data_IF_177392081057
#
_entry.id   IF_177392081057
#
_cell.length_a   1.000
_cell.length_b   1.000
_cell.length_c   1.000
_cell.angle_alpha   90.00
_cell.angle_beta   90.00
_cell.angle_gamma   90.00
#
_symmetry.space_group_name_H-M   'P 1'
#
loop_
_entity.id
_entity.type
_entity.pdbx_description
1 polymer ?
#
# COMPACT_ATOMS: atom_id res chain seq x y z
N UNK A 1 -15.76 -12.36 4.54
CA UNK A 1 -14.24 -12.03 5.28
C UNK A 1 -12.59 -12.41 4.82
N UNK A 2 -12.82 -13.41 3.43
CA UNK A 2 -11.52 -13.05 2.91
C UNK A 2 -10.89 -11.91 1.97
N UNK A 3 -12.11 -11.02 1.93
CA UNK A 3 -11.09 -9.43 1.33
C UNK A 3 -10.82 -9.05 2.49
N UNK A 4 -11.28 -8.92 3.32
CA UNK A 4 -10.45 -7.90 4.49
C UNK A 4 -8.92 -8.92 5.08
N UNK A 5 -8.94 -10.08 4.99
CA UNK A 5 -7.75 -10.41 5.25
C UNK A 5 -6.67 -10.37 4.15
N UNK A 6 -7.05 -10.47 2.98
CA UNK A 6 -6.31 -10.16 1.42
C UNK A 6 -5.69 -8.92 1.52
N UNK A 7 -6.81 -8.04 1.64
CA UNK A 7 -6.23 -6.78 1.77
C UNK A 7 -5.59 -5.99 3.00
N UNK A 8 -5.66 -6.53 4.02
CA UNK A 8 -4.78 -6.57 5.39
C UNK A 8 -3.31 -7.12 5.02
N UNK A 9 -3.12 -7.96 4.72
CA UNK A 9 -1.88 -9.04 4.49
C UNK A 9 -0.79 -8.08 3.05
N UNK A 10 -1.66 -8.04 1.96
CA UNK A 10 -1.18 -7.66 0.92
C UNK A 10 -0.81 -5.76 1.37
N UNK A 11 -1.85 -5.11 1.73
CA UNK A 11 -1.30 -4.05 2.16
C UNK A 11 -0.16 -3.68 2.90
N UNK A 12 -0.09 -4.42 3.94
CA UNK A 12 1.18 -4.56 4.99
C UNK A 12 2.27 -4.83 4.41
N UNK A 13 2.47 -5.93 3.72
CA UNK A 13 3.31 -6.29 3.00
C UNK A 13 4.24 -5.50 2.19
N UNK A 14 3.07 -4.47 1.11
CA UNK A 14 3.65 -3.55 0.42
C UNK A 14 3.99 -2.40 0.83
N UNK A 15 3.17 -2.56 1.84
CA UNK A 15 3.47 -1.09 2.76
C UNK A 15 4.97 -0.97 3.48
N UNK A 16 5.48 -1.92 4.04
CA UNK A 16 6.83 -2.57 4.90
C UNK A 16 8.23 -2.62 4.10
N UNK A 17 8.11 -2.09 2.56
CA UNK A 17 9.36 -1.60 1.69
C UNK A 17 8.72 -0.39 0.94
N UNK A 18 7.51 0.15 1.12
CA UNK A 18 7.10 1.18 0.49
C UNK A 18 7.67 2.79 0.90
N UNK A 19 7.49 3.75 -0.53
CA UNK A 19 7.96 5.28 0.65
C UNK A 19 7.73 5.64 2.00
N UNK A 20 5.94 5.43 2.08
CA UNK A 20 5.30 6.30 3.31
C UNK A 20 5.58 5.51 4.52
N UNK A 21 6.22 4.01 4.41
CA UNK A 21 6.88 3.68 5.98
C UNK A 21 8.18 4.10 6.21
N UNK A 22 8.70 4.67 5.20
CA UNK A 22 10.37 4.86 5.19
C UNK A 22 10.29 6.54 5.84
N UNK A 23 9.38 6.92 5.19
CA UNK A 23 9.05 8.69 5.48
C UNK A 23 8.88 8.62 6.61
N UNK A 24 7.45 7.97 7.46
CA UNK A 24 7.18 8.19 8.62
C UNK A 24 8.27 7.48 9.38
N UNK A 25 9.16 6.71 9.76
CA UNK A 25 10.27 5.94 10.20
C UNK A 25 11.17 7.82 10.38
N UNK A 26 11.54 8.01 9.29
CA UNK A 26 12.26 8.85 9.37
C UNK A 26 12.01 10.19 10.12
N UNK A 27 10.74 10.70 9.71
CA UNK A 27 10.23 11.60 10.09
C UNK A 27 9.48 11.47 12.11
N UNK A 28 9.94 10.31 12.39
CA UNK A 28 9.57 9.66 13.49
C UNK A 28 10.95 9.68 14.22
N UNK A 29 11.96 9.74 13.88
CA UNK A 29 13.81 9.83 14.75
C UNK A 29 13.62 11.39 14.37
N UNK A 30 13.47 12.11 13.41
CA UNK A 30 13.64 13.58 13.65
C UNK A 30 12.50 14.40 14.91
N UNK A 31 11.59 13.75 14.59
CA UNK A 31 10.34 14.20 15.40
C UNK A 31 10.33 14.03 17.07
N UNK A 32 11.17 12.95 17.28
CA UNK A 32 11.19 12.41 18.77
C UNK A 32 9.87 11.91 18.94
N UNK A 33 9.38 10.53 18.15
CA UNK A 33 8.01 10.10 18.18
C UNK A 33 6.71 10.83 18.64
N UNK A 34 6.82 12.02 18.12
CA UNK A 34 5.45 13.18 17.99
C UNK A 34 4.36 12.06 17.90
N UNK A 35 3.18 12.07 18.68
CA UNK A 35 1.89 11.74 18.65
C UNK A 35 1.16 11.88 17.62
N UNK A 36 1.25 13.18 17.36
CA UNK A 36 0.53 14.09 16.10
C UNK A 36 0.88 13.20 14.82
N UNK A 37 2.18 12.90 14.28
CA UNK A 37 2.42 11.78 13.40
C UNK A 37 1.65 10.77 13.09
N UNK A 38 1.60 9.95 14.47
CA UNK A 38 0.99 8.36 14.38
C UNK A 38 -0.43 8.96 13.90
N UNK A 39 -1.19 9.90 14.82
CA UNK A 39 -2.61 9.88 14.10
C UNK A 39 -2.56 10.62 12.54
N UNK A 40 -1.80 11.48 12.40
CA UNK A 40 -1.87 12.07 10.53
C UNK A 40 -1.42 10.57 9.88
N UNK A 41 -0.51 9.52 10.40
CA UNK A 41 -0.17 8.17 9.53
C UNK A 41 -1.81 7.52 9.32
N UNK A 42 -2.50 7.57 10.41
CA UNK A 42 -4.03 6.66 10.69
C UNK A 42 -4.58 7.24 9.78
N UNK A 43 -4.88 8.59 9.80
CA UNK A 43 -5.95 9.75 9.01
C UNK A 43 -5.40 9.45 7.81
N UNK A 44 -4.26 9.10 7.29
CA UNK A 44 -3.88 9.11 6.02
C UNK A 44 -4.15 7.88 5.81
N UNK A 45 -3.61 6.99 5.80
CA UNK A 45 -4.19 5.55 5.91
C UNK A 45 -5.84 5.06 5.46
N UNK A 46 -6.54 5.30 6.40
CA UNK A 46 -7.80 5.30 6.10
C UNK A 46 -8.70 6.37 5.35
N UNK A 47 -7.97 7.37 4.88
CA UNK A 47 -8.61 7.89 3.66
C UNK A 47 -8.13 7.78 2.34
N UNK A 48 -6.61 7.40 2.24
CA UNK A 48 -6.39 7.06 0.86
C UNK A 48 -7.02 5.15 0.77
N UNK A 49 -7.03 4.65 1.86
CA UNK A 49 -7.83 3.37 1.39
C UNK A 49 -8.94 3.51 1.01
N UNK A 50 -10.21 4.06 1.99
CA UNK A 50 -11.26 4.59 1.34
C UNK A 50 -11.34 5.19 -0.25
N UNK A 51 -10.70 5.66 -0.46
CA UNK A 51 -10.72 6.61 -1.62
C UNK A 51 -10.43 5.01 -2.91
N UNK A 52 -9.31 3.85 -2.87
CA UNK A 52 -9.46 3.25 -3.77
C UNK A 52 -10.61 2.10 -3.46
N UNK A 53 -10.79 1.79 -2.42
CA UNK A 53 -12.19 0.96 -1.85
C UNK A 53 -13.14 1.08 -2.87
N UNK A 54 -13.85 2.97 -2.84
CA UNK A 54 -14.63 3.53 -3.40
C UNK A 54 -14.47 3.31 -4.84
N UNK A 55 -12.73 3.91 -5.20
CA UNK A 55 -12.70 4.01 -7.09
C UNK A 55 -13.08 2.32 -7.27
N UNK A 56 -12.59 1.26 -6.43
CA UNK A 56 -12.39 -0.04 -6.77
C UNK A 56 -14.18 -0.24 -6.92
N UNK A 57 -15.04 0.16 -6.07
CA UNK A 57 -16.47 -0.37 -6.52
C UNK A 57 -17.35 0.67 -7.82
N UNK A 58 -16.80 1.58 -8.09
CA UNK A 58 -17.16 2.46 -9.28
C UNK A 58 -16.63 1.61 -10.05
N UNK A 59 -15.32 1.19 -10.70
CA UNK A 59 -14.98 0.76 -11.32
C UNK A 59 -15.53 -0.53 -11.60
N UNK A 60 -15.89 -1.17 -10.60
CA UNK A 60 -16.76 -2.80 -10.56
C UNK A 60 -18.00 -2.71 -11.04
N UNK A 61 -18.41 -1.46 -11.07
CA UNK A 61 -19.61 -1.26 -11.47
C UNK A 61 -19.63 -0.78 -13.47
N UNK A 62 -18.56 -0.46 -13.48
CA UNK A 62 -18.84 -0.40 -15.37
C UNK A 62 -17.33 -1.51 -16.13
N UNK A 63 -16.94 -2.65 -15.25
CA UNK A 63 -16.01 -3.81 -15.82
C UNK A 63 -17.35 -4.75 -16.00
N UNK A 64 -16.64 -5.62 -17.32
CA UNK A 64 -17.43 -6.97 -17.55
C UNK A 64 -16.96 -7.90 -16.71
N UNK A 65 -17.45 -8.92 -15.85
CA UNK A 65 -16.49 -10.18 -15.48
C UNK A 65 -15.07 -10.79 -15.72
N UNK A 66 -14.64 -10.66 -17.31
CA UNK A 66 -13.35 -10.71 -18.08
C UNK A 66 -12.18 -9.80 -17.62
N UNK A 67 -13.14 -8.36 -17.56
CA UNK A 67 -12.28 -7.05 -17.76
C UNK A 67 -11.80 -7.02 -16.38
N UNK A 68 -12.80 -7.65 -15.35
CA UNK A 68 -12.15 -7.39 -13.33
C UNK A 68 -10.89 -8.21 -13.47
N UNK A 69 -11.00 -9.59 -13.79
CA UNK A 69 -9.82 -10.15 -13.60
C UNK A 69 -8.51 -10.07 -14.12
N UNK A 70 -8.68 -8.95 -15.52
CA UNK A 70 -7.58 -8.81 -16.22
C UNK A 70 -6.91 -7.22 -15.17
N UNK A 71 -8.07 -6.60 -14.96
CA UNK A 71 -7.78 -5.48 -14.20
C UNK A 71 -6.96 -5.71 -12.95
N UNK A 72 -7.24 -6.56 -12.24
CA UNK A 72 -6.58 -7.29 -11.11
C UNK A 72 -5.29 -7.91 -11.24
N UNK A 73 -5.03 -8.23 -12.52
CA UNK A 73 -3.64 -8.76 -12.81
C UNK A 73 -2.77 -7.48 -13.40
N UNK A 74 -3.31 -6.70 -13.82
CA UNK A 74 -2.68 -5.46 -14.22
C UNK A 74 -2.72 -4.45 -12.71
N UNK A 75 -3.39 -4.72 -12.35
CA UNK A 75 -2.97 -3.93 -10.37
C UNK A 75 -1.66 -4.53 -10.33
N UNK A 76 -1.97 -5.63 -10.10
CA UNK A 76 -0.59 -6.67 -9.41
C UNK A 76 0.40 -6.45 -10.29
N UNK A 77 0.23 -6.26 -11.11
CA UNK A 77 1.75 -6.28 -12.49
C UNK A 77 2.57 -4.53 -11.76
N UNK A 78 1.54 -3.57 -11.89
CA UNK A 78 1.68 -1.90 -11.75
C UNK A 78 2.51 -2.19 -9.94
N UNK A 79 1.41 -2.94 -9.58
CA UNK A 79 2.17 -2.65 -7.58
C UNK A 79 3.63 -3.68 -8.23
N UNK A 80 3.99 -4.19 -7.94
CA UNK A 80 4.85 -5.18 -8.59
C UNK A 80 6.11 -4.38 -9.08
N UNK A 81 5.68 -3.53 -10.45
CA UNK A 81 6.67 -2.61 -10.90
C UNK A 81 6.84 -1.73 -10.11
N UNK A 82 6.48 -1.20 -9.28
CA UNK A 82 6.70 0.41 -8.22
C UNK A 82 7.49 0.19 -7.08
N UNK A 83 7.17 -1.57 -6.74
CA UNK A 83 8.24 -2.11 -5.78
C UNK A 83 9.44 -2.22 -6.47
N UNK A 84 9.91 -2.46 -7.42
CA UNK A 84 10.78 -2.98 -8.09
C UNK A 84 11.49 -1.63 -8.24
N UNK A 85 10.79 -0.48 -9.09
CA UNK A 85 11.31 0.37 -9.66
C UNK A 85 11.52 1.45 -8.53
N UNK A 86 10.94 1.62 -7.20
CA UNK A 86 11.20 2.51 -6.42
C UNK A 86 12.73 2.39 -6.20
N UNK A 87 13.17 3.72 -5.64
CA UNK A 87 14.25 4.55 -5.42
C UNK A 87 14.03 4.98 -4.44
N UNK A 88 15.39 4.75 -3.29
CA UNK A 88 15.41 5.28 -1.60
C UNK A 88 15.42 6.62 -2.05
N UNK A 89 14.36 7.38 -1.59
CA UNK A 89 14.86 8.97 -1.70
C UNK A 89 15.08 9.50 -0.44
N UNK A 90 16.11 10.58 -0.66
CA UNK A 90 16.96 11.11 0.01
C UNK A 90 16.26 11.41 1.27
N UNK A 91 16.82 11.67 2.81
CA UNK A 91 15.88 11.90 3.92
C UNK A 91 15.68 13.59 3.64
N UNK A 92 14.60 14.23 3.75
CA UNK A 92 14.73 15.50 3.56
C UNK A 92 15.57 16.45 4.50
N UNK A 93 16.17 17.46 3.69
CA UNK A 93 17.38 17.83 4.48
C UNK A 93 16.99 18.87 5.91
N UNK A 94 16.15 19.26 5.83
CA UNK A 94 15.03 19.88 6.56
C UNK A 94 13.39 19.10 7.00
N UNK A 95 13.35 18.30 8.01
CA UNK A 95 11.81 18.12 8.29
C UNK A 95 10.91 19.10 8.57
N UNK A 96 9.83 19.40 7.78
CA UNK A 96 8.66 20.11 8.38
C UNK A 96 7.85 19.86 9.99
N UNK A 97 8.20 20.67 10.75
CA UNK A 97 7.13 20.27 11.90
C UNK A 97 5.54 20.24 11.53
N UNK A 98 5.15 20.68 10.44
CA UNK A 98 3.98 21.47 10.03
C UNK A 98 3.12 19.59 9.76
N UNK A 99 2.32 19.50 11.08
CA UNK A 99 1.72 17.75 10.53
C UNK A 99 0.40 18.34 9.12
N UNK A 100 0.21 19.45 9.04
CA UNK A 100 -0.74 19.50 7.80
C UNK A 100 0.35 19.09 6.57
N UNK A 101 1.92 19.68 6.35
CA UNK A 101 2.59 19.39 5.12
C UNK A 101 2.45 18.10 5.34
N UNK A 102 3.01 17.34 6.82
CA UNK A 102 3.32 16.35 6.67
C UNK A 102 2.06 15.14 6.20
N UNK A 103 0.90 15.76 6.26
CA UNK A 103 -0.45 14.86 5.92
C UNK A 103 -0.26 14.89 4.41
N UNK A 104 -0.48 15.98 4.02
CA UNK A 104 0.10 16.19 2.26
C UNK A 104 0.90 15.44 1.70
N UNK A 105 2.03 15.21 2.12
CA UNK A 105 3.12 14.23 1.28
C UNK A 105 2.77 12.95 1.75
N UNK A 106 2.38 12.50 3.26
CA UNK A 106 1.54 11.28 3.17
C UNK A 106 0.70 10.76 2.22
N UNK A 107 -0.38 11.77 1.89
CA UNK A 107 -1.69 11.47 1.26
C UNK A 107 -0.85 10.95 -0.06
N UNK A 108 -0.31 12.01 -0.80
CA UNK A 108 0.46 11.88 -2.03
C UNK A 108 0.71 10.58 -1.97
N UNK A 109 2.08 10.04 -1.60
CA UNK A 109 2.99 9.45 -1.48
C UNK A 109 1.80 7.91 -1.55
N UNK A 110 0.66 7.63 -0.33
CA UNK A 110 0.08 6.88 -0.43
C UNK A 110 -0.86 6.57 -1.61
N UNK A 111 -1.14 7.68 -1.85
CA UNK A 111 -2.33 7.59 -3.06
C UNK A 111 -1.88 6.81 -4.15
N UNK A 112 -0.23 6.91 -4.31
CA UNK A 112 0.28 5.60 -5.30
C UNK A 112 0.86 4.89 -5.36
N UNK A 113 0.93 3.86 -3.84
CA UNK A 113 1.36 3.21 -3.66
C UNK A 113 1.07 2.13 -3.90
N UNK A 114 1.39 1.18 -4.07
CA UNK A 114 1.28 -0.39 -4.05
C UNK A 114 0.17 -0.63 -3.14
N UNK A 115 0.25 -0.86 -2.21
CA UNK A 115 -0.97 -0.78 -0.87
C UNK A 115 -2.27 -0.59 -1.57
N UNK A 116 -2.45 0.87 -2.30
CA UNK A 116 -3.78 1.21 -2.53
C UNK A 116 -3.86 0.66 -3.61
N UNK A 117 -3.52 0.44 -4.87
CA UNK A 117 -3.51 -0.70 -6.33
C UNK A 117 -4.01 -2.21 -5.45
N UNK A 118 -3.85 -2.46 -4.36
CA UNK A 118 -4.26 -3.91 -4.04
C UNK A 118 -5.65 -3.67 -3.49
N UNK A 119 -6.62 -2.53 -2.47
CA UNK A 119 -7.29 -2.05 -2.24
C UNK A 119 -8.28 -2.25 -2.91
N UNK A 120 -8.29 -1.15 -4.29
CA UNK A 120 -8.40 -0.90 -5.52
C UNK A 120 -8.40 -2.39 -6.19
N UNK A 121 -8.22 -3.06 -6.68
CA UNK A 121 -7.73 -4.34 -7.03
C UNK A 121 -8.78 -5.29 -6.29
N UNK A 122 -9.00 -5.48 -5.52
CA UNK A 122 -9.52 -6.66 -4.43
C UNK A 122 -10.78 -6.02 -4.23
N UNK A 123 -11.27 -4.57 -4.02
CA UNK A 123 -12.76 -4.31 -4.40
C UNK A 123 -13.42 -4.74 -5.81
N UNK A 124 -12.60 -4.38 -6.33
CA UNK A 124 -13.39 -5.23 -7.44
C UNK A 124 -12.91 -6.48 -8.16
N UNK A 125 -12.54 -7.23 -7.32
CA UNK A 125 -12.21 -8.80 -7.44
C UNK A 125 -13.58 -9.14 -6.42
N UNK A 126 -13.28 -9.24 -5.05
CA UNK A 126 -14.31 -9.55 -4.31
C UNK A 126 -15.70 -8.73 -4.40
N UNK A 127 -15.95 -7.54 -4.60
CA UNK A 127 -17.44 -6.67 -4.85
C UNK A 127 -17.49 -6.55 -2.91
N UNK A 128 -16.60 -6.27 -2.62
CA UNK A 128 -16.51 -6.02 -1.20
C UNK A 128 -15.94 -4.78 -0.46
N UNK A 129 -16.17 -3.82 -1.28
CA UNK A 129 -15.12 -3.03 -0.82
C UNK A 129 -14.83 -1.84 0.09
N UNK A 130 -15.77 -2.22 1.41
CA UNK A 130 -15.83 -2.14 2.65
C UNK A 130 -15.14 -2.84 3.45
N UNK A 131 -15.07 -4.09 3.14
CA UNK A 131 -13.73 -4.85 3.68
C UNK A 131 -12.70 -4.80 3.56
N UNK A 132 -12.11 -4.49 2.03
CA UNK A 132 -11.25 -4.17 1.28
C UNK A 132 -10.52 -2.61 1.81
N UNK A 133 -10.99 -2.04 1.70
CA UNK A 133 -10.94 -0.58 2.31
C UNK A 133 -10.30 -1.09 4.15
N UNK A 134 -11.27 -1.61 4.96
CA UNK A 134 -10.49 -2.11 6.02
C UNK A 134 -9.64 -2.58 6.08
N UNK A 135 -9.21 -3.64 5.58
CA UNK A 135 -7.97 -4.66 5.53
C UNK A 135 -6.96 -3.60 5.14
N UNK A 136 -7.02 -3.32 4.40
CA UNK A 136 -6.30 -1.81 3.78
C UNK A 136 -5.42 -0.68 4.69
N UNK A 137 -6.74 -0.08 5.16
CA UNK A 137 -6.47 0.62 6.12
C UNK A 137 -5.44 -0.19 8.01
N UNK A 138 -5.89 -0.74 8.16
CA UNK A 138 -5.57 -1.98 9.29
C UNK A 138 -4.20 -2.15 9.01
N UNK A 139 -3.74 -3.46 7.86
CA UNK A 139 -2.57 -3.30 7.78
C UNK A 139 -1.70 -1.95 7.32
N UNK A 140 -2.24 -0.83 6.55
CA UNK A 140 -0.67 0.20 5.92
C UNK A 140 -1.11 0.66 7.68
N UNK A 141 -1.78 1.00 8.58
CA UNK A 141 -1.77 1.70 9.78
C UNK A 141 -0.61 0.66 10.74
N UNK A 142 -0.96 -0.53 10.55
CA UNK A 142 -0.21 -1.12 11.18
C UNK A 142 1.43 -1.26 10.88
N UNK A 143 1.60 -0.78 9.78
CA UNK A 143 3.07 -0.93 9.37
C UNK A 143 3.67 0.42 10.09
N UNK A 144 2.42 1.78 9.49
CA UNK A 144 3.03 2.94 9.60
C UNK A 144 3.30 3.04 11.17
N UNK A 145 2.59 2.37 12.39
CA UNK A 145 2.89 2.43 13.22
C UNK A 145 4.04 1.57 13.74
N UNK A 146 4.42 0.11 13.12
CA UNK A 146 5.63 0.03 13.46
C UNK A 146 6.85 0.62 12.92
N UNK A 147 6.84 1.57 11.85
CA UNK A 147 7.60 2.51 10.94
C UNK A 147 8.13 3.76 12.06
N UNK A 148 6.69 4.17 13.03
CA UNK A 148 6.60 5.31 13.75
C UNK A 148 7.57 5.22 14.77
N UNK A 149 7.20 3.96 15.67
CA UNK A 149 7.91 3.40 16.82
C UNK A 149 9.40 2.47 16.85
N UNK A 150 10.04 2.31 15.29
CA UNK A 150 11.24 2.04 15.04
C UNK A 150 11.64 3.12 14.83
N UNK A 151 11.42 4.34 14.12
CA UNK A 151 12.01 5.80 13.83
C UNK A 151 13.18 5.45 13.15
N UNK A 152 14.44 6.27 13.38
CA UNK A 152 15.39 6.23 12.45
C UNK A 152 16.27 4.43 12.68
N UNK A 153 15.61 3.72 13.17
CA UNK A 153 16.49 2.40 13.12
C UNK A 153 15.69 1.33 12.17
N UNK A 154 14.23 2.13 11.76
CA UNK A 154 13.80 1.12 10.68
C UNK A 154 14.68 0.45 9.72
N UNK A 155 15.15 1.70 9.20
CA UNK A 155 16.41 1.60 7.59
C UNK A 155 17.07 0.46 8.27
N UNK A 156 18.12 0.46 9.56
CA UNK A 156 18.85 -0.33 10.27
C UNK A 156 18.90 -1.62 10.71
N UNK A 157 17.30 -2.19 11.22
CA UNK A 157 17.15 -3.23 11.25
C UNK A 157 16.10 -4.11 10.32
N UNK A 158 16.06 -3.77 9.05
CA UNK A 158 14.97 -4.43 8.55
C UNK A 158 15.48 -4.06 6.74
N UNK A 159 15.88 -5.36 6.24
CA UNK A 159 16.69 -5.65 5.58
C UNK A 159 15.67 -5.12 3.89
N UNK A 160 15.19 -3.46 3.53
CA UNK A 160 14.13 -3.32 3.08
C UNK A 160 14.46 -3.94 1.31
N UNK A 161 15.60 -3.70 1.13
CA UNK A 161 16.16 -4.05 -0.66
C UNK A 161 15.58 -5.70 -0.79
N UNK A 162 15.91 -6.55 0.08
CA UNK A 162 15.45 -7.62 -0.25
C UNK A 162 14.12 -8.23 -0.07
N UNK A 163 13.11 -7.63 0.94
CA UNK A 163 12.01 -7.89 0.77
C UNK A 163 11.31 -6.93 0.22
N UNK A 164 11.96 -6.18 -0.60
CA UNK A 164 10.83 -4.97 -1.71
C UNK A 164 11.01 -6.25 -2.69
N UNK A 165 12.44 -7.00 -2.83
CA UNK A 165 12.34 -7.51 -4.03
C UNK A 165 11.56 -8.91 -4.13
N UNK A 166 11.25 -9.42 -2.95
CA UNK A 166 10.73 -11.10 -2.55
C UNK A 166 9.18 -10.57 -2.98
N UNK A 167 8.54 -9.03 -2.03
CA UNK A 167 6.97 -9.07 -2.20
C UNK A 167 6.78 -8.69 -3.77
N UNK A 168 7.90 -7.51 -4.38
CA UNK A 168 7.64 -7.54 -6.17
C UNK A 168 7.75 -8.79 -7.17
N UNK A 169 8.31 -10.00 -6.68
CA UNK A 169 8.76 -11.05 -7.19
C UNK A 169 7.20 -11.80 -7.11
N UNK A 170 6.69 -11.91 -5.52
CA UNK A 170 5.26 -12.43 -5.54
C UNK A 170 4.04 -12.33 -5.74
N UNK A 171 4.09 -10.73 -6.11
CA UNK A 171 3.03 -9.90 -6.58
C UNK A 171 3.13 -10.35 -8.75
N UNK A 172 4.39 -10.07 -8.97
CA UNK A 172 4.50 -10.54 -10.27
C UNK A 172 3.84 -11.65 -10.69
N UNK A 173 4.46 -12.83 -9.81
CA UNK A 173 3.73 -14.05 -10.15
C UNK A 173 2.27 -14.52 -10.25
N UNK A 174 1.64 -13.46 -8.88
CA UNK A 174 0.53 -13.64 -8.89
C UNK A 174 -0.41 -12.79 -10.53
N UNK A 175 0.33 -11.83 -10.51
CA UNK A 175 0.06 -10.89 -11.54
C UNK A 175 0.03 -12.34 -12.89
N UNK A 176 0.64 -12.86 -13.16
CA UNK A 176 0.49 -13.55 -14.22
C UNK A 176 -0.40 -14.95 -14.35
N UNK A 177 -0.52 -15.40 -12.70
CA UNK A 177 -1.51 -16.68 -12.82
C UNK A 177 -2.73 -15.64 -12.95
N UNK A 178 -3.20 -14.43 -12.32
CA UNK A 178 -4.44 -14.32 -12.74
C UNK A 178 -4.45 -13.86 -14.35
N UNK A 179 -3.80 -12.93 -14.77
CA UNK A 179 -3.79 -12.87 -16.35
C UNK A 179 -4.03 -14.23 -17.24
N UNK A 180 -3.05 -15.17 -16.84
CA UNK A 180 -3.49 -16.53 -17.67
C UNK A 180 -4.49 -17.66 -17.36
N UNK A 181 -5.19 -17.39 -16.15
CA UNK A 181 -6.41 -17.60 -15.49
C UNK A 181 -7.80 -16.67 -16.19
N UNK A 182 -7.38 -15.91 -16.44
CA UNK A 182 -8.36 -14.65 -17.18
C UNK A 182 -8.48 -14.97 -18.60
N UNK A 183 -7.70 -15.47 -19.35
CA UNK A 183 -7.76 -16.10 -20.92
C UNK A 183 -7.96 -17.54 -20.69
N UNK A 184 -8.46 -18.09 -19.49
CA UNK A 184 -8.82 -19.76 -19.93
C UNK A 184 -7.29 -20.29 -20.17
N UNK A 185 -6.20 -20.20 -20.19
CA UNK A 185 -4.80 -20.53 -20.05
C UNK A 185 -4.54 -21.63 -19.30
N UNK A 186 -5.09 -21.72 -18.30
CA UNK A 186 -5.10 -22.16 -16.79
C UNK A 186 -6.08 -22.24 -16.07
N UNK A 187 -7.05 -23.27 -15.56
CA UNK A 187 -7.97 -22.68 -14.33
C UNK A 187 -8.72 -24.17 -14.56
#
# INVERSE_FOLDING_TARGET
MPALFLALLTSALAMVGGRPALLTARLSGHLGGNVGLIAVCWLTAIVTSALAGWGGAWLASQMAPAAKSMFVAAALAVSSLELLLMRSSNAPAEPTRSLGAVALVLLAEQVVDAARFFVLALSVATGAPALATAGGALGSGAVLSAAWSLGGVWEARLPLKPIRLGVSGLFLIAAVIVALSARGVIG
#
